data_IF_429476775802
#
_entry.id   IF_429476775802
#
_cell.length_a   1.000
_cell.length_b   1.000
_cell.length_c   1.000
_cell.angle_alpha   90.00
_cell.angle_beta   90.00
_cell.angle_gamma   90.00
#
_symmetry.space_group_name_H-M   'P 1'
#
loop_
_entity.id
_entity.type
_entity.pdbx_description
1 polymer ?
#
# COMPACT_ATOMS: atom_id res chain seq x y z
N UNK A 1 35.03 -42.73 -4.92
CA UNK A 1 33.28 -43.13 -5.02
C UNK A 1 33.07 -42.84 -3.52
N UNK A 2 32.34 -41.48 -3.66
CA UNK A 2 31.89 -40.54 -2.35
C UNK A 2 30.24 -40.71 -2.63
N UNK A 3 29.82 -41.84 -2.61
CA UNK A 3 28.83 -41.72 -2.63
C UNK A 3 27.74 -42.08 -1.73
N UNK A 4 26.45 -41.00 -1.70
CA UNK A 4 25.54 -40.98 -1.33
C UNK A 4 24.69 -40.87 0.31
N UNK A 5 25.95 -40.87 1.27
CA UNK A 5 25.68 -41.33 2.66
C UNK A 5 24.49 -40.08 3.04
N UNK A 6 23.86 -39.09 2.44
CA UNK A 6 23.43 -38.24 3.17
C UNK A 6 21.67 -39.19 2.23
N UNK A 7 21.43 -39.79 1.36
CA UNK A 7 20.67 -40.40 0.50
C UNK A 7 20.27 -41.92 1.62
N UNK A 8 21.39 -42.61 1.99
CA UNK A 8 21.85 -43.81 2.69
C UNK A 8 20.89 -43.37 3.97
N UNK A 9 20.87 -41.92 4.62
CA UNK A 9 20.68 -41.32 5.84
C UNK A 9 19.16 -40.91 6.07
N UNK A 10 18.61 -40.48 4.61
CA UNK A 10 17.10 -39.97 3.94
C UNK A 10 16.55 -41.73 4.74
N UNK A 11 16.72 -42.83 3.23
CA UNK A 11 16.28 -44.24 3.16
C UNK A 11 16.08 -44.54 5.00
N UNK A 12 17.28 -44.42 5.71
CA UNK A 12 17.28 -44.71 7.12
C UNK A 12 16.67 -44.25 7.83
N UNK A 13 16.34 -43.04 7.70
CA UNK A 13 14.88 -41.82 8.60
C UNK A 13 13.63 -42.45 8.03
N UNK A 14 13.58 -42.52 6.63
CA UNK A 14 12.06 -42.93 6.49
C UNK A 14 11.57 -44.40 6.60
N UNK A 15 12.37 -45.83 6.71
CA UNK A 15 12.76 -46.91 6.95
C UNK A 15 12.05 -46.82 8.65
N UNK A 16 12.73 -46.30 9.37
CA UNK A 16 12.29 -46.19 10.59
C UNK A 16 11.08 -45.04 10.64
N UNK A 17 10.66 -44.27 10.22
CA UNK A 17 9.36 -43.58 10.38
C UNK A 17 8.32 -44.45 10.18
N UNK A 18 8.58 -45.43 8.91
CA UNK A 18 7.14 -46.47 8.55
C UNK A 18 7.24 -47.49 9.57
N UNK A 19 8.61 -48.22 10.46
CA UNK A 19 8.42 -48.61 11.58
C UNK A 19 7.52 -48.35 12.38
N UNK A 20 7.60 -47.16 12.72
CA UNK A 20 6.99 -46.34 13.99
C UNK A 20 5.69 -46.01 13.35
N UNK A 21 5.02 -45.94 12.27
CA UNK A 21 4.02 -45.61 11.91
C UNK A 21 3.20 -46.77 12.28
N UNK A 22 3.73 -48.04 11.89
CA UNK A 22 3.12 -49.19 11.78
C UNK A 22 2.75 -49.86 13.18
N UNK A 23 3.66 -49.45 13.91
CA UNK A 23 3.44 -50.33 15.46
C UNK A 23 2.42 -49.55 16.05
N UNK A 24 2.83 -48.14 15.99
CA UNK A 24 1.64 -47.11 16.09
C UNK A 24 0.47 -47.29 15.96
N UNK A 25 0.00 -48.08 14.39
CA UNK A 25 -1.41 -48.27 14.11
C UNK A 25 -1.62 -49.90 14.76
N UNK A 26 -0.67 -50.99 15.39
CA UNK A 26 -1.01 -51.91 15.86
C UNK A 26 -1.31 -52.17 17.45
N UNK A 27 -0.70 -51.39 18.33
CA UNK A 27 -0.31 -51.04 19.54
C UNK A 27 -1.50 -50.13 20.05
N UNK A 28 -1.40 -49.08 19.10
CA UNK A 28 -2.92 -47.64 20.19
C UNK A 28 -3.20 -46.89 19.05
N UNK A 29 -3.95 -48.12 17.53
CA UNK A 29 -4.68 -47.02 16.22
C UNK A 29 -5.57 -45.73 16.63
N UNK A 30 -6.44 -46.01 17.34
CA UNK A 30 -7.47 -44.93 18.08
C UNK A 30 -7.21 -43.39 18.57
N UNK A 31 -5.80 -43.36 19.24
CA UNK A 31 -4.89 -42.71 20.34
C UNK A 31 -3.79 -41.91 18.92
N UNK A 32 -3.76 -42.73 18.11
CA UNK A 32 -2.54 -42.48 16.60
C UNK A 32 -3.62 -41.65 15.95
N UNK A 33 -4.35 -42.47 15.19
CA UNK A 33 -5.33 -41.27 14.39
C UNK A 33 -5.75 -40.00 15.38
N UNK A 34 -6.71 -40.27 16.32
CA UNK A 34 -6.79 -38.93 17.06
C UNK A 34 -6.08 -38.01 17.22
N UNK A 35 -4.63 -38.26 17.70
CA UNK A 35 -3.64 -37.20 18.20
C UNK A 35 -3.42 -36.74 16.67
N UNK A 36 -3.13 -37.66 15.24
CA UNK A 36 -2.66 -37.14 14.07
C UNK A 36 -3.83 -35.73 13.40
N UNK A 37 -4.99 -36.02 14.01
CA UNK A 37 -6.25 -35.33 13.43
C UNK A 37 -6.17 -33.81 14.38
N UNK A 38 -5.70 -33.96 15.51
CA UNK A 38 -5.61 -33.01 16.67
C UNK A 38 -4.38 -32.23 15.92
N UNK A 39 -3.25 -32.69 15.61
CA UNK A 39 -1.86 -31.75 15.13
C UNK A 39 -2.38 -31.37 13.63
N UNK A 40 -2.95 -31.80 13.00
CA UNK A 40 -3.52 -31.25 11.43
C UNK A 40 -4.61 -30.08 11.89
N UNK A 41 -5.39 -30.10 13.25
CA UNK A 41 -6.33 -29.14 13.10
C UNK A 41 -6.09 -27.95 14.12
N UNK A 42 -4.94 -28.07 14.90
CA UNK A 42 -4.21 -27.04 15.17
C UNK A 42 -3.69 -26.46 14.34
N UNK A 43 -2.59 -27.36 13.68
CA UNK A 43 -1.90 -26.72 12.11
C UNK A 43 -2.81 -25.63 11.74
N UNK A 44 -3.81 -26.46 11.22
CA UNK A 44 -4.91 -25.52 10.21
C UNK A 44 -5.61 -24.63 11.03
N UNK A 45 -6.02 -24.67 12.05
CA UNK A 45 -5.95 -23.16 13.38
C UNK A 45 -5.15 -21.99 13.29
N UNK A 46 -3.68 -22.53 13.44
CA UNK A 46 -2.84 -21.78 13.76
C UNK A 46 -2.52 -21.23 11.94
N UNK A 47 -2.41 -21.80 11.08
CA UNK A 47 -2.30 -21.07 9.84
C UNK A 47 -3.71 -20.40 9.34
N UNK A 48 -5.09 -20.81 9.57
CA UNK A 48 -5.97 -19.95 9.62
C UNK A 48 -5.76 -18.55 10.35
N UNK A 49 -5.29 -18.83 11.68
CA UNK A 49 -5.20 -17.54 12.13
C UNK A 49 -4.12 -16.40 11.21
N UNK A 50 -3.18 -16.88 11.28
CA UNK A 50 -2.08 -16.31 10.87
C UNK A 50 -2.75 -15.71 9.45
N UNK A 51 -3.10 -16.70 8.52
CA UNK A 51 -3.54 -16.47 7.26
C UNK A 51 -4.52 -15.25 7.23
N UNK A 52 -5.60 -15.55 8.23
CA UNK A 52 -6.94 -14.52 8.66
C UNK A 52 -6.24 -12.98 8.91
N UNK A 53 -5.45 -12.75 10.31
CA UNK A 53 -4.87 -11.85 10.75
C UNK A 53 -3.55 -11.10 9.99
N UNK A 54 -2.92 -11.73 9.56
CA UNK A 54 -1.47 -11.31 8.66
C UNK A 54 -1.75 -10.88 6.90
N UNK A 55 -2.13 -11.88 6.05
CA UNK A 55 -2.47 -12.05 4.74
C UNK A 55 -3.49 -11.84 4.65
N UNK A 56 -5.21 -12.32 5.25
CA UNK A 56 -6.53 -11.23 4.40
C UNK A 56 -6.34 -9.73 4.36
N UNK A 57 -5.56 -9.06 5.60
CA UNK A 57 -5.56 -7.54 5.55
C UNK A 57 -4.21 -6.98 4.38
N UNK A 58 -3.91 -8.06 3.58
CA UNK A 58 -2.70 -7.71 3.01
C UNK A 58 -3.18 -7.43 1.34
N UNK A 59 -4.59 -8.17 1.10
CA UNK A 59 -5.20 -7.96 -0.37
C UNK A 59 -5.44 -6.37 -0.51
N UNK A 60 -4.97 -5.66 -1.38
CA UNK A 60 -4.86 -4.16 -2.08
C UNK A 60 -6.19 -4.01 -2.54
N UNK A 61 -7.13 -3.36 -1.11
CA UNK A 61 -8.17 -2.87 -1.90
C UNK A 61 -8.51 -1.58 -2.90
N UNK A 62 -7.88 -1.96 -3.81
CA UNK A 62 -7.45 -1.09 -4.62
C UNK A 62 -8.51 -0.68 -5.88
N UNK A 63 -9.64 -1.29 -5.42
CA UNK A 63 -10.95 -0.97 -6.16
C UNK A 63 -11.25 0.16 -5.16
N UNK A 64 -11.48 -0.30 -4.07
CA UNK A 64 -11.90 0.76 -3.09
C UNK A 64 -11.39 2.06 -2.62
N UNK A 65 -9.86 2.18 -3.13
CA UNK A 65 -9.05 3.37 -3.20
C UNK A 65 -9.13 4.12 -4.45
N UNK A 66 -9.65 3.50 -5.62
CA UNK A 66 -10.10 3.97 -6.91
C UNK A 66 -10.98 4.89 -7.06
N UNK A 67 -12.43 3.94 -6.21
CA UNK A 67 -13.85 4.84 -6.21
C UNK A 67 -13.41 6.02 -5.04
N UNK A 68 -12.69 5.99 -4.10
CA UNK A 68 -12.58 7.15 -3.46
C UNK A 68 -12.11 8.25 -4.02
N UNK A 69 -10.85 8.11 -4.86
CA UNK A 69 -9.89 8.95 -5.27
C UNK A 69 -10.90 9.58 -6.75
N UNK A 70 -12.16 8.37 -7.07
CA UNK A 70 -12.53 8.83 -8.42
C UNK A 70 -13.99 10.17 -8.42
N UNK A 71 -14.08 10.02 -6.78
CA UNK A 71 -15.88 10.43 -6.08
C UNK A 71 -14.81 11.97 -5.83
N UNK A 72 -13.57 11.57 -4.56
CA UNK A 72 -12.71 13.12 -4.80
C UNK A 72 -12.12 14.03 -5.77
N UNK A 73 -11.79 13.54 -7.25
CA UNK A 73 -11.80 13.93 -8.28
C UNK A 73 -13.30 14.78 -9.08
N UNK A 74 -14.46 13.63 -9.03
CA UNK A 74 -15.59 14.44 -9.14
C UNK A 74 -16.24 15.61 -8.99
N UNK A 75 -15.83 15.90 -7.45
CA UNK A 75 -15.88 16.67 -6.39
C UNK A 75 -15.45 17.69 -6.31
N UNK A 76 -14.57 17.70 -6.75
CA UNK A 76 -13.46 18.89 -7.12
C UNK A 76 -13.70 19.51 -8.06
N UNK A 77 -14.04 18.96 -9.36
CA UNK A 77 -14.29 19.44 -10.62
C UNK A 77 -15.99 19.98 -10.68
N UNK A 78 -17.01 19.21 -9.85
CA UNK A 78 -18.10 19.99 -9.50
C UNK A 78 -18.35 21.04 -9.29
N UNK A 79 -18.10 21.47 -8.11
CA UNK A 79 -17.59 23.24 -7.68
C UNK A 79 -17.29 24.19 -8.77
N UNK A 80 -16.06 23.48 -9.81
CA UNK A 80 -15.33 24.50 -10.66
C UNK A 80 -16.34 24.70 -12.13
N UNK A 81 -17.27 23.26 -12.07
CA UNK A 81 -18.39 23.67 -12.87
C UNK A 81 -19.45 25.10 -13.10
N UNK A 82 -19.73 24.62 -12.03
CA UNK A 82 -21.02 25.62 -11.30
C UNK A 82 -20.57 26.96 -11.12
N UNK A 83 -18.97 27.51 -10.52
CA UNK A 83 -18.23 28.56 -10.90
C UNK A 83 -18.07 29.05 -12.22
N UNK A 84 -17.80 28.46 -12.98
CA UNK A 84 -17.48 28.62 -14.70
C UNK A 84 -18.49 29.36 -15.46
N UNK A 85 -19.95 29.82 -15.28
CA UNK A 85 -20.94 30.20 -16.02
C UNK A 85 -21.32 32.00 -15.63
N UNK A 86 -20.62 32.25 -14.69
CA UNK A 86 -20.29 33.57 -14.96
C UNK A 86 -18.60 34.82 -15.02
N UNK A 87 -18.92 35.23 -16.14
CA UNK A 87 -17.57 36.32 -16.31
C UNK A 87 -17.95 37.58 -15.49
N UNK A 88 -17.54 37.74 -14.69
CA UNK A 88 -17.48 38.64 -13.36
C UNK A 88 -16.19 39.31 -13.38
N UNK A 89 -16.14 41.09 -13.56
CA UNK A 89 -15.24 41.35 -13.74
C UNK A 89 -14.36 42.09 -12.36
N UNK A 90 -12.76 42.00 -12.52
CA UNK A 90 -11.87 41.80 -11.98
C UNK A 90 -12.16 43.01 -10.28
N UNK A 91 -12.54 42.56 -9.52
CA UNK A 91 -12.81 43.63 -8.63
C UNK A 91 -11.74 43.09 -7.43
N UNK A 92 -10.83 43.88 -6.99
CA UNK A 92 -9.96 43.98 -5.67
C UNK A 92 -10.68 44.11 -4.32
N UNK A 93 -10.61 42.87 -3.21
CA UNK A 93 -9.91 43.76 -2.09
C UNK A 93 -10.13 42.95 -1.35
N UNK A 94 -8.75 42.64 -0.46
CA UNK A 94 -8.97 42.71 0.61
C UNK A 94 -9.64 41.77 2.00
N UNK A 95 -8.48 40.84 2.14
CA UNK A 95 -8.09 40.05 3.89
C UNK A 95 -9.02 39.04 4.16
N UNK A 96 -9.00 37.71 4.17
CA UNK A 96 -9.05 37.20 5.78
C UNK A 96 -8.12 35.97 5.89
N UNK A 97 -7.27 35.91 6.42
CA UNK A 97 -6.08 35.05 7.79
C UNK A 97 -6.45 33.65 7.08
N UNK A 98 -5.72 32.91 6.67
CA UNK A 98 -5.81 31.65 7.01
C UNK A 98 -4.09 31.33 7.45
N UNK A 99 -4.68 31.13 8.69
CA UNK A 99 -3.37 30.14 9.68
C UNK A 99 -3.73 28.60 8.92
N UNK A 100 -2.22 28.38 8.33
CA UNK A 100 -1.94 27.16 7.84
C UNK A 100 -0.83 26.86 8.94
N UNK A 101 -0.78 26.00 9.74
CA UNK A 101 0.50 25.61 10.57
C UNK A 101 1.64 24.62 9.34
N UNK A 102 2.89 25.37 9.43
CA UNK A 102 3.53 24.81 8.59
C UNK A 102 4.13 23.05 8.86
N UNK A 103 3.87 22.31 7.70
CA UNK A 103 4.55 20.96 8.31
C UNK A 103 6.40 21.37 7.95
N UNK A 104 6.49 21.56 9.42
CA UNK A 104 8.19 21.68 9.98
C UNK A 104 8.64 20.63 9.21
N UNK A 105 9.86 21.19 8.21
CA UNK A 105 11.00 20.35 7.87
C UNK A 105 10.94 19.62 6.46
N UNK A 106 11.14 20.86 5.66
CA UNK A 106 12.15 20.35 4.09
C UNK A 106 13.29 21.77 4.43
N UNK A 107 14.40 21.38 5.01
CA UNK A 107 15.09 22.33 5.30
C UNK A 107 16.08 22.62 3.58
N UNK A 108 16.14 23.76 3.42
CA UNK A 108 17.35 23.95 1.96
C UNK A 108 17.27 24.47 1.16
N UNK A 109 16.03 25.45 0.93
CA UNK A 109 16.80 26.21 -0.46
C UNK A 109 15.51 27.17 -0.85
N UNK A 110 15.98 28.56 -0.26
CA UNK A 110 14.97 29.80 -0.29
C UNK A 110 14.86 30.54 -2.01
N UNK A 111 14.14 30.02 -2.03
CA UNK A 111 13.79 30.83 -4.31
C UNK A 111 14.38 32.02 -3.90
N UNK A 112 15.81 32.26 -4.40
CA UNK A 112 16.47 33.53 -4.34
C UNK A 112 15.07 34.44 -5.68
N UNK A 113 14.89 35.15 -4.98
CA UNK A 113 14.02 36.71 -6.44
C UNK A 113 15.27 36.53 -7.51
N UNK A 114 14.97 36.66 -8.56
CA UNK A 114 14.66 36.52 -9.19
C UNK A 114 14.19 37.81 -10.16
N UNK A 115 14.75 39.15 -10.38
CA UNK A 115 14.06 39.93 -10.94
C UNK A 115 13.19 39.61 -12.18
N UNK A 116 11.96 39.69 -12.22
CA UNK A 116 11.43 39.06 -13.80
C UNK A 116 11.92 40.28 -14.89
N UNK A 117 12.94 40.29 -15.35
CA UNK A 117 13.07 41.02 -16.70
C UNK A 117 12.56 40.09 -17.81
N UNK A 118 11.84 41.25 -18.73
CA UNK A 118 11.14 41.05 -20.16
C UNK A 118 9.39 41.20 -19.91
N UNK A 119 8.90 41.90 -20.43
CA UNK A 119 9.31 43.23 -22.02
C UNK A 119 9.27 43.85 -22.12
N UNK A 120 10.01 44.93 -21.64
CA UNK A 120 9.17 46.74 -22.08
C UNK A 120 9.48 46.50 -23.24
N UNK A 121 8.33 46.65 -24.43
CA UNK A 121 8.36 46.88 -25.58
C UNK A 121 7.97 48.67 -25.46
N UNK A 122 8.61 49.29 -26.28
CA UNK A 122 8.83 51.02 -26.18
C UNK A 122 7.27 51.36 -26.42
N UNK A 123 7.40 52.24 -25.93
CA UNK A 123 6.39 53.63 -26.32
C UNK A 123 6.71 53.83 -27.45
N UNK A 124 5.70 53.31 -28.47
CA UNK A 124 5.82 54.20 -29.46
C UNK A 124 5.81 55.96 -29.80
N UNK A 125 7.05 56.30 -30.07
CA UNK A 125 6.92 57.77 -30.36
C UNK A 125 5.49 58.68 -30.67
N UNK A 126 4.77 59.27 -29.38
CA UNK A 126 4.27 60.06 -29.65
C UNK A 126 4.65 61.17 -30.41
N UNK A 127 4.81 61.29 -31.47
CA UNK A 127 5.00 62.22 -32.48
C UNK A 127 3.52 62.72 -33.15
N UNK A 128 2.59 63.28 -32.22
CA UNK A 128 1.69 64.43 -33.09
C UNK A 128 1.97 65.71 -33.59
N UNK A 129 1.28 65.73 -34.97
CA UNK A 129 1.50 67.24 -35.33
C UNK A 129 -0.25 67.97 -35.19
#
# INVERSE_FOLDING_TARGET
MKQNIMSLLVYLLIGLAVIGVITALFTNTISFITSLLISVLIGAAIFGLIYFFVIRKRTPNDIRKYRKAVKQSKQKYKYNKLKKEQPRPIKQNITHKKIIRPLKNSRKDAPQLRVIEGNKQKKKNRASL
#
